data_IF_566028059185
#
_entry.id   IF_566028059185
#
_cell.length_a   1.000
_cell.length_b   1.000
_cell.length_c   1.000
_cell.angle_alpha   90.00
_cell.angle_beta   90.00
_cell.angle_gamma   90.00
#
_symmetry.space_group_name_H-M   'P 1'
#
loop_
_entity.id
_entity.type
_entity.pdbx_description
1 polymer ?
#
# COMPACT_ATOMS: atom_id res chain seq x y z
N UNK A 1 22.46 31.64 13.53
CA UNK A 1 22.50 30.89 15.03
C UNK A 1 20.78 29.96 14.68
N UNK A 2 20.41 29.73 13.59
CA UNK A 2 19.43 28.72 13.39
C UNK A 2 19.70 27.47 12.73
N UNK A 3 21.10 27.10 11.76
CA UNK A 3 21.76 26.40 10.82
C UNK A 3 22.45 25.24 11.92
N UNK A 4 22.82 25.52 12.75
CA UNK A 4 23.53 24.57 13.49
C UNK A 4 22.61 23.67 14.30
N UNK A 5 21.61 23.79 14.93
CA UNK A 5 21.01 22.85 15.99
C UNK A 5 19.89 22.08 15.16
N UNK A 6 19.89 22.06 13.73
CA UNK A 6 18.85 20.99 13.10
C UNK A 6 19.72 19.62 13.31
N UNK A 7 21.19 19.25 12.87
CA UNK A 7 21.86 18.49 13.27
C UNK A 7 21.86 17.18 13.76
N UNK A 8 21.14 17.41 15.58
CA UNK A 8 21.65 16.41 16.38
C UNK A 8 20.14 16.04 16.20
N UNK A 9 19.04 16.41 15.96
CA UNK A 9 17.39 16.13 15.96
C UNK A 9 17.65 14.16 15.39
N UNK A 10 18.48 14.16 14.43
CA UNK A 10 18.30 13.25 13.70
C UNK A 10 18.63 12.09 13.96
N UNK A 11 19.32 12.03 15.56
CA UNK A 11 20.21 11.11 15.72
C UNK A 11 19.05 9.97 16.83
N UNK A 12 17.89 10.59 16.96
CA UNK A 12 16.85 10.09 17.96
C UNK A 12 15.27 9.86 16.97
N UNK A 13 15.48 9.86 16.08
CA UNK A 13 14.54 9.40 15.31
C UNK A 13 14.23 7.83 14.57
N UNK A 14 15.27 7.17 15.28
CA UNK A 14 15.51 5.84 15.07
C UNK A 14 14.58 5.52 16.47
N UNK A 15 13.38 4.80 16.33
CA UNK A 15 13.15 3.27 16.12
C UNK A 15 11.76 3.52 15.43
N UNK A 16 11.63 3.08 14.23
CA UNK A 16 10.37 2.26 13.68
C UNK A 16 9.58 3.10 12.83
N UNK A 17 9.77 4.63 12.73
CA UNK A 17 8.95 5.46 11.51
C UNK A 17 9.44 6.27 10.47
N UNK A 18 9.71 5.96 9.81
CA UNK A 18 10.03 7.33 8.73
C UNK A 18 9.18 8.73 8.49
N UNK A 19 9.74 9.53 8.88
CA UNK A 19 8.44 10.67 8.99
C UNK A 19 8.35 11.10 7.77
N UNK A 20 7.15 12.13 7.74
CA UNK A 20 6.40 12.68 6.79
C UNK A 20 7.59 13.57 5.47
N UNK A 21 8.39 14.18 6.20
CA UNK A 21 10.35 14.29 5.12
C UNK A 21 10.63 13.09 4.77
N UNK A 22 10.97 12.87 5.25
CA UNK A 22 12.03 11.16 5.10
C UNK A 22 10.96 10.73 3.60
N UNK A 23 9.81 10.17 4.07
CA UNK A 23 9.33 9.97 3.09
C UNK A 23 8.82 10.43 1.89
N UNK A 24 8.69 11.58 1.31
CA UNK A 24 8.46 12.90 0.68
C UNK A 24 10.06 12.46 -0.30
N UNK A 25 11.44 12.24 0.88
CA UNK A 25 12.33 12.32 -0.16
C UNK A 25 12.46 10.81 -0.64
N UNK A 26 12.45 10.04 -0.27
CA UNK A 26 12.28 8.74 -0.46
C UNK A 26 11.07 8.57 -1.82
N UNK A 27 10.38 9.65 -1.99
CA UNK A 27 8.80 9.32 -3.07
C UNK A 27 9.57 9.94 -4.08
N UNK A 28 10.41 10.89 -3.48
CA UNK A 28 11.11 11.99 -4.82
C UNK A 28 11.99 11.23 -5.47
N UNK A 29 13.16 10.64 -4.77
CA UNK A 29 14.10 9.58 -5.49
C UNK A 29 13.36 8.41 -6.29
N UNK A 30 12.27 8.02 -5.63
CA UNK A 30 11.32 6.67 -6.61
C UNK A 30 10.97 7.41 -7.83
N UNK A 31 10.33 8.77 -7.51
CA UNK A 31 9.51 9.20 -8.92
C UNK A 31 10.72 9.59 -10.07
N UNK A 32 12.10 9.76 -9.35
CA UNK A 32 13.38 10.36 -10.53
C UNK A 32 13.77 8.99 -11.30
N UNK A 33 13.75 7.58 -10.77
CA UNK A 33 14.31 6.39 -11.27
C UNK A 33 13.04 5.78 -12.43
N UNK A 34 11.90 5.96 -11.13
CA UNK A 34 10.42 5.43 -12.24
C UNK A 34 9.87 6.06 -12.96
N UNK A 35 9.97 7.65 -12.72
CA UNK A 35 9.46 8.45 -13.29
C UNK A 35 7.91 8.89 -12.61
N UNK A 36 7.48 10.47 -12.92
CA UNK A 36 5.92 10.76 -12.20
C UNK A 36 5.01 9.46 -12.75
N UNK A 37 5.06 9.00 -13.97
CA UNK A 37 4.16 8.95 -15.11
C UNK A 37 4.00 7.13 -14.41
N UNK A 38 5.15 6.61 -13.89
CA UNK A 38 5.07 4.93 -13.89
C UNK A 38 4.90 4.58 -12.69
N UNK A 39 4.83 5.21 -11.74
CA UNK A 39 4.84 4.89 -10.35
C UNK A 39 2.86 4.72 -10.09
N UNK A 40 2.06 6.72 -10.37
CA UNK A 40 0.54 5.60 -10.23
C UNK A 40 0.54 4.80 -11.15
N UNK A 41 0.99 4.56 -12.43
CA UNK A 41 -0.09 3.64 -13.55
C UNK A 41 0.29 1.85 -12.72
N UNK A 42 1.77 1.87 -12.03
CA UNK A 42 1.61 0.70 -11.51
C UNK A 42 1.17 0.30 -10.42
N UNK A 43 0.68 1.32 -9.51
CA UNK A 43 -0.26 1.26 -8.51
C UNK A 43 -1.70 1.03 -8.93
N UNK A 44 -2.26 1.75 -10.05
CA UNK A 44 -3.39 1.83 -11.15
C UNK A 44 -3.76 0.35 -11.46
N UNK A 45 -2.62 -0.26 -11.79
CA UNK A 45 -2.77 -1.61 -12.56
C UNK A 45 -3.00 -2.79 -11.29
N UNK A 46 -1.94 -2.82 -10.45
CA UNK A 46 -1.81 -3.75 -9.06
C UNK A 46 -3.02 -3.67 -8.48
N UNK A 47 -3.96 -1.96 -8.54
CA UNK A 47 -5.22 -2.08 -7.79
C UNK A 47 -6.40 -2.65 -8.17
N UNK A 48 -6.49 -2.42 -9.46
CA UNK A 48 -7.57 -3.46 -10.20
C UNK A 48 -7.21 -4.69 -9.91
N UNK A 49 -5.70 -5.34 -10.50
CA UNK A 49 -5.97 -6.75 -10.17
C UNK A 49 -6.19 -7.28 -8.67
N UNK A 50 -5.79 -6.51 -8.08
CA UNK A 50 -6.40 -6.94 -6.39
C UNK A 50 -7.84 -6.79 -5.96
N UNK A 51 -8.38 -5.93 -7.03
CA UNK A 51 -10.10 -6.04 -6.57
C UNK A 51 -10.66 -6.80 -7.28
N UNK A 52 -9.82 -7.29 -8.57
CA UNK A 52 -10.86 -8.42 -9.56
C UNK A 52 -10.14 -9.65 -8.76
N UNK A 53 -9.08 -9.87 -8.00
CA UNK A 53 -8.80 -11.10 -7.24
C UNK A 53 -9.53 -11.15 -5.95
N UNK A 54 -9.83 -9.87 -5.41
CA UNK A 54 -11.04 -9.62 -4.42
C UNK A 54 -11.86 -10.31 -4.46
N UNK A 55 -12.85 -9.95 -5.74
CA UNK A 55 -13.99 -10.48 -6.09
C UNK A 55 -14.00 -12.03 -6.20
N UNK A 56 -13.29 -12.24 -7.32
CA UNK A 56 -13.23 -13.96 -7.96
C UNK A 56 -13.50 -14.79 -6.14
N UNK A 57 -12.87 -13.86 -5.62
CA UNK A 57 -12.48 -15.04 -4.11
C UNK A 57 -13.97 -14.47 -3.52
N UNK A 58 -14.72 -13.50 -3.41
CA UNK A 58 -16.06 -13.45 -2.35
C UNK A 58 -16.96 -14.26 -3.32
N UNK A 59 -16.70 -14.58 -4.98
CA UNK A 59 -17.94 -14.82 -5.58
C UNK A 59 -17.48 -16.71 -5.26
N UNK A 60 -16.58 -16.85 -5.26
CA UNK A 60 -16.28 -18.53 -4.23
C UNK A 60 -16.69 -19.16 -3.02
N UNK A 61 -16.46 -17.75 -1.99
CA UNK A 61 -17.04 -18.02 -0.54
C UNK A 61 -18.19 -17.84 -0.75
N UNK A 62 -18.96 -17.77 -1.27
CA UNK A 62 -20.83 -17.25 -1.65
C UNK A 62 -21.41 -18.20 -2.22
N UNK A 63 -20.50 -18.86 -3.05
CA UNK A 63 -21.26 -20.44 -3.71
C UNK A 63 -21.27 -21.07 -2.62
N UNK A 64 -19.84 -21.43 -1.90
CA UNK A 64 -19.80 -22.66 -1.15
C UNK A 64 -20.77 -22.39 -0.03
N UNK A 65 -20.85 -21.47 0.79
CA UNK A 65 -22.06 -20.89 2.04
C UNK A 65 -23.57 -21.59 1.38
N UNK A 66 -23.98 -20.88 -0.14
CA UNK A 66 -25.36 -21.28 -0.74
C UNK A 66 -25.10 -22.95 -0.58
N UNK A 67 -24.46 -23.85 -1.30
CA UNK A 67 -24.35 -24.97 -1.63
C UNK A 67 -24.53 -25.84 -0.24
N UNK A 68 -23.36 -25.58 0.91
CA UNK A 68 -23.91 -25.79 2.61
C UNK A 68 -25.45 -25.57 2.76
N UNK A 69 -26.31 -24.58 2.78
CA UNK A 69 -27.87 -23.87 2.95
C UNK A 69 -28.62 -24.88 2.65
N UNK A 70 -28.24 -25.09 1.09
CA UNK A 70 -28.93 -25.92 0.35
C UNK A 70 -29.34 -27.44 0.59
N UNK A 71 -28.17 -27.83 1.40
CA UNK A 71 -27.92 -29.08 1.49
C UNK A 71 -28.58 -30.02 2.95
N UNK A 72 -28.53 -28.40 3.89
CA UNK A 72 -29.37 -28.71 5.49
C UNK A 72 -31.09 -28.65 5.48
N UNK A 73 -31.34 -28.63 4.37
CA UNK A 73 -32.88 -27.90 3.85
C UNK A 73 -33.68 -29.58 3.37
N UNK A 74 -33.06 -30.59 3.18
CA UNK A 74 -33.57 -31.64 2.28
C UNK A 74 -33.18 -32.76 3.73
#
# INVERSE_FOLDING_TARGET
>A
MIVTTTSIGAALGFIGMPGAPELLIVLFLALLLFGGAKLPTLMRNLGKSANEFKRGMAETADDTDETEKLKEKF
#
